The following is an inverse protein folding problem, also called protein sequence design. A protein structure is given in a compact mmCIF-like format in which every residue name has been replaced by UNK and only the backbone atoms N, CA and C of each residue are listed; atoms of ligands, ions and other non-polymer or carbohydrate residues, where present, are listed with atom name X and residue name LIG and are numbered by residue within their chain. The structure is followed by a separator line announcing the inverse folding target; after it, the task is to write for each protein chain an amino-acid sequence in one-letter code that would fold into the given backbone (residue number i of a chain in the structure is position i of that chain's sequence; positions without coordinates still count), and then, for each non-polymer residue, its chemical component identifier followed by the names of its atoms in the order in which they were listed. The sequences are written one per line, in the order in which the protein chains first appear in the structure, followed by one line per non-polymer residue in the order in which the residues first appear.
data_IF_619118723373
#
_entry.id   IF_619118723373
#
_cell.length_a   1.000
_cell.length_b   1.000
_cell.length_c   1.000
_cell.angle_alpha   90.00
_cell.angle_beta   90.00
_cell.angle_gamma   90.00
#
_symmetry.space_group_name_H-M   'P 1'
#
loop_
_entity.id
_entity.type
_entity.pdbx_description
1 polymer ?
#
# COMPACT_ATOMS: atom_id res chain seq x y z
N UNK A 1 5.06 -16.07 -0.01
CA UNK A 1 4.16 -15.05 0.52
C UNK A 1 3.95 -15.60 1.60
N UNK A 2 4.22 -14.91 2.36
CA UNK A 2 3.89 -14.71 4.15
C UNK A 2 2.32 -14.00 4.62
N UNK A 3 2.16 -14.19 5.49
CA UNK A 3 0.68 -13.90 5.98
C UNK A 3 0.24 -12.02 5.95
N UNK A 4 1.46 -11.78 6.42
CA UNK A 4 1.59 -10.27 5.90
C UNK A 4 1.51 -10.27 4.81
N UNK A 5 1.96 -10.14 3.25
CA UNK A 5 1.51 -9.84 1.99
C UNK A 5 0.33 -10.23 1.48
N UNK A 6 -0.79 -11.51 2.55
CA UNK A 6 -1.25 -11.97 1.74
C UNK A 6 -2.80 -10.60 2.16
N UNK A 7 -2.48 -10.41 3.40
CA UNK A 7 -3.17 -9.05 3.87
C UNK A 7 -3.28 -7.94 3.62
N UNK A 8 -1.95 -7.77 3.00
CA UNK A 8 -1.41 -6.39 1.89
C UNK A 8 -2.37 -6.48 1.00
N UNK A 9 -2.56 -7.11 0.30
CA UNK A 9 -3.04 -7.87 -1.21
C UNK A 9 -4.56 -8.20 -1.39
N UNK A 10 -4.94 -8.71 0.06
CA UNK A 10 -6.66 -8.79 0.42
C UNK A 10 -7.19 -7.48 0.30
N UNK A 11 -6.22 -6.51 1.04
CA UNK A 11 -6.87 -4.64 1.57
C UNK A 11 -6.83 -4.00 0.08
N UNK A 12 -5.82 -4.59 -0.93
CA UNK A 12 -5.84 -3.88 -1.93
C UNK A 12 -6.54 -4.03 -2.95
N UNK A 13 -7.24 -5.68 -2.70
CA UNK A 13 -8.14 -6.11 -3.70
C UNK A 13 -9.41 -5.53 -3.21
N UNK A 14 -10.22 -5.59 -1.88
CA UNK A 14 -11.15 -4.64 -1.64
C UNK A 14 -10.84 -3.29 -1.49
N UNK A 15 -10.10 -2.37 -1.78
CA UNK A 15 -10.28 -1.27 -2.30
C UNK A 15 -10.51 -1.12 -3.77
N UNK A 16 -9.64 -1.84 -4.56
CA UNK A 16 -10.00 -1.92 -6.38
C UNK A 16 -11.37 -2.18 -6.26
N UNK A 17 -11.98 -3.57 -5.80
CA UNK A 17 -13.06 -3.78 -5.94
C UNK A 17 -14.11 -2.74 -5.80
N UNK A 18 -14.15 -1.57 -4.63
CA UNK A 18 -15.12 -0.85 -4.43
C UNK A 18 -14.38 0.83 -4.54
N UNK A 19 -13.48 0.83 -5.04
CA UNK A 19 -12.83 2.22 -5.48
C UNK A 19 -14.32 2.92 -6.62
N UNK A 20 -14.59 2.12 -7.58
CA UNK A 20 -15.60 2.61 -8.96
C UNK A 20 -16.96 3.05 -7.69
N UNK A 21 -17.52 2.12 -6.82
CA UNK A 21 -18.89 2.79 -6.40
C UNK A 21 -18.57 4.08 -5.08
N UNK A 22 -17.39 3.76 -5.32
CA UNK A 22 -16.82 4.93 -3.67
C UNK A 22 -16.76 6.58 -4.82
N UNK A 23 -16.28 6.33 -6.27
CA UNK A 23 -15.97 7.28 -6.74
C UNK A 23 -17.78 8.10 -7.46
N UNK A 24 -18.47 7.05 -7.87
CA UNK A 24 -19.95 7.62 -8.10
C UNK A 24 -20.66 7.96 -7.01
N UNK A 25 -20.28 7.09 -5.76
CA UNK A 25 -20.89 8.18 -4.30
C UNK A 25 -20.47 9.83 -4.33
N UNK A 26 -19.13 10.18 -4.61
CA UNK A 26 -19.06 10.92 -4.54
C UNK A 26 -19.30 12.02 -5.42
N UNK A 27 -19.38 11.38 -6.96
CA UNK A 27 -19.79 11.96 -7.89
C UNK A 27 -21.71 12.52 -7.67
N UNK A 28 -22.27 11.33 -6.70
CA UNK A 28 -23.56 12.06 -6.40
C UNK A 28 -23.81 12.80 -5.95
N UNK A 29 -23.23 13.36 -4.30
CA UNK A 29 -23.04 14.04 -3.82
C UNK A 29 -22.50 15.57 -4.27
N UNK A 30 -22.03 15.42 -5.33
CA UNK A 30 -21.78 17.02 -6.00
C UNK A 30 -22.84 18.14 -5.54
N UNK A 31 -22.06 19.64 -5.40
CA UNK A 31 -22.75 20.68 -5.36
C UNK A 31 -22.76 21.74 -6.53
N UNK A 32 -23.30 22.39 -7.20
CA UNK A 32 -22.54 23.16 -8.32
C UNK A 32 -22.15 22.33 -9.15
N UNK A 33 -21.81 20.83 -9.38
CA UNK A 33 -20.56 20.79 -10.18
C UNK A 33 -19.38 20.15 -9.39
N UNK A 34 -19.09 20.73 -8.38
CA UNK A 34 -17.88 20.41 -7.27
C UNK A 34 -18.12 19.48 -6.48
N UNK A 35 -16.90 18.55 -6.12
CA UNK A 35 -16.76 17.52 -5.22
C UNK A 35 -16.32 18.01 -4.39
N UNK A 36 -17.67 16.81 -3.45
CA UNK A 36 -17.78 16.90 -1.80
C UNK A 36 -16.17 17.35 -1.04
N UNK A 37 -15.33 18.13 -0.51
CA UNK A 37 -14.05 17.83 -0.29
C UNK A 37 -13.61 17.05 0.77
N UNK A 38 -14.94 16.99 2.00
CA UNK A 38 -14.68 16.05 3.36
C UNK A 38 -14.45 14.30 1.99
N UNK A 39 -15.38 14.16 1.42
CA UNK A 39 -15.26 13.00 0.91
C UNK A 39 -14.12 12.45 -0.13
N UNK A 40 -13.37 13.66 -0.82
CA UNK A 40 -11.98 13.99 -1.48
C UNK A 40 -10.75 13.47 -0.33
N UNK A 41 -11.31 14.19 0.43
CA UNK A 41 -10.09 14.01 1.52
C UNK A 41 -9.76 12.70 2.36
N UNK A 42 -10.85 11.98 2.82
CA UNK A 42 -11.37 10.33 3.19
C UNK A 42 -10.61 9.56 2.24
N UNK A 43 -11.67 9.48 0.76
CA UNK A 43 -10.56 8.74 -0.51
C UNK A 43 -9.31 9.04 -0.33
N UNK A 44 -8.71 10.29 -0.31
CA UNK A 44 -7.62 10.16 -0.10
C UNK A 44 -6.34 9.69 0.94
N UNK A 45 -6.67 9.85 2.03
CA UNK A 45 -6.48 9.48 3.24
C UNK A 45 -6.56 8.02 3.27
N UNK A 46 -7.21 7.59 2.90
CA UNK A 46 -7.03 6.00 2.78
C UNK A 46 -6.41 5.67 2.00
N UNK A 47 -6.12 6.19 0.64
CA UNK A 47 -5.15 5.63 -0.25
C UNK A 47 -4.32 5.84 -0.16
N UNK A 48 -3.76 6.81 0.53
CA UNK A 48 -2.46 7.31 0.84
C UNK A 48 -1.85 6.15 1.91
N UNK A 49 -2.96 5.80 2.88
CA UNK A 49 -2.58 4.75 3.96
C UNK A 49 -1.93 3.29 3.63
N UNK A 50 -2.59 3.06 2.38
CA UNK A 50 -2.56 1.89 1.86
C UNK A 50 -1.41 1.84 1.03
N UNK A 51 -0.93 3.08 0.42
CA UNK A 51 0.04 3.24 -0.18
C UNK A 51 1.51 3.19 0.93
N UNK A 52 1.60 4.08 2.21
CA UNK A 52 2.48 3.78 2.87
C UNK A 52 2.87 1.98 3.25
N UNK A 53 1.69 1.69 3.54
CA UNK A 53 1.79 0.32 4.05
C UNK A 53 2.80 -0.71 2.76
N UNK A 54 2.67 -0.15 1.42
CA UNK A 54 2.80 -0.85 0.57
C UNK A 54 4.46 -0.65 0.15
N UNK A 55 4.51 0.48 0.35
CA UNK A 55 6.11 1.29 0.35
C UNK A 55 7.06 0.58 1.33
N UNK A 56 6.23 0.35 2.89
CA UNK A 56 6.94 0.37 3.98
C UNK A 56 7.00 -1.48 4.05
N UNK A 57 6.09 -2.32 3.32
CA UNK A 57 6.70 -3.68 3.09
C UNK A 57 7.84 -3.89 1.88
N UNK A 58 7.86 -2.78 0.65
CA UNK A 58 8.91 -3.12 0.25
C UNK A 58 10.14 -2.78 0.67
N UNK A 59 10.50 -1.37 1.24
CA UNK A 59 11.84 -1.31 2.39
C UNK A 59 12.20 -2.53 2.85
N UNK A 60 11.21 -3.02 3.78
CA UNK A 60 11.49 -4.12 4.74
C UNK A 60 11.86 -5.62 3.91
N UNK A 61 11.67 -5.90 2.47
CA UNK A 61 12.02 -6.86 1.40
C UNK A 61 13.80 -6.30 0.94
N UNK A 62 13.88 -5.09 0.56
CA UNK A 62 14.65 -4.69 0.22
C UNK A 62 16.07 -4.70 1.52
N UNK A 63 15.56 -4.22 2.67
CA UNK A 63 16.59 -4.62 4.06
C UNK A 63 17.08 -5.96 4.14
N UNK A 64 16.36 -6.71 3.88
CA UNK A 64 16.42 -8.26 3.80
C UNK A 64 17.38 -8.63 2.89
N UNK A 65 16.97 -8.63 2.14
CA UNK A 65 17.92 -8.74 0.60
C UNK A 65 19.35 -8.14 0.94
N UNK A 66 19.34 -7.20 1.80
CA UNK A 66 21.07 -6.47 1.12
C UNK A 66 21.75 -6.96 2.94
N UNK A 67 20.90 -8.15 3.91
CA UNK A 67 21.47 -8.48 5.12
C UNK A 67 22.00 -10.08 4.56
N UNK A 68 21.15 -10.40 3.38
CA UNK A 68 21.75 -11.57 3.01
C UNK A 68 23.18 -11.26 2.04
N UNK A 69 23.36 -10.52 1.85
CA UNK A 69 24.46 -10.28 0.99
C UNK A 69 26.00 -10.28 1.86
N UNK A 70 25.30 -9.16 2.91
CA UNK A 70 26.73 -8.88 3.72
C UNK A 70 26.86 -10.22 4.68
N UNK A 71 25.94 -11.12 5.10
CA UNK A 71 26.04 -12.40 5.87
C UNK A 71 27.11 -13.40 5.08
N UNK A 72 26.60 -13.62 3.37
CA UNK A 72 27.33 -14.59 3.07
C UNK A 72 28.63 -13.78 2.49
N UNK A 73 28.86 -12.66 2.61
CA UNK A 73 30.54 -12.11 2.42
C UNK A 73 31.06 -12.50 3.84
N UNK A 74 30.77 -12.11 4.79
CA UNK A 74 31.78 -12.68 6.09
C UNK A 74 31.99 -13.75 6.81
N UNK A 75 31.76 -14.85 5.94
CA UNK A 75 31.50 -16.67 5.81
C UNK A 75 32.91 -17.02 5.36
N UNK A 76 33.66 -16.37 4.50
CA UNK A 76 34.31 -16.78 3.33
C UNK A 76 35.66 -16.09 4.34
N UNK A 77 36.11 -17.06 5.73
CA UNK A 77 37.50 -16.78 5.86
C UNK A 77 38.32 -18.19 5.98
N UNK A 78 38.63 -18.96 5.30
CA UNK A 78 39.10 -19.87 5.90
C UNK A 78 40.47 -19.76 6.10
N UNK A 79 41.31 -20.13 7.13
CA UNK A 79 42.87 -19.88 7.62
C UNK A 79 43.73 -20.85 6.76
#
# INVERSE_FOLDING_TARGET
MIARDRALLARLRHVNQHLGDVVLALMACQDGGELPADGCRALGEHLTALGHELVARADELDALDGQVVTATTRREVPR
#
